data_IF_082376142336
#
_entry.id   IF_082376142336
#
_cell.length_a   1.000
_cell.length_b   1.000
_cell.length_c   1.000
_cell.angle_alpha   90.00
_cell.angle_beta   90.00
_cell.angle_gamma   90.00
#
_symmetry.space_group_name_H-M   'P 1'
#
loop_
_entity.id
_entity.type
_entity.pdbx_description
1 polymer ?
#
# COMPACT_ATOMS: atom_id res chain seq x y z
N UNK A 1 -34.45 -0.66 56.29
CA UNK A 1 -33.24 -0.24 55.05
C UNK A 1 -33.47 -1.13 54.21
N UNK A 2 -34.13 -0.95 53.08
CA UNK A 2 -35.28 0.38 52.67
C UNK A 2 -34.23 1.24 51.68
N UNK A 3 -35.36 1.96 50.79
CA UNK A 3 -35.99 2.16 50.20
C UNK A 3 -36.91 3.11 49.87
N UNK A 4 -37.55 3.80 48.88
CA UNK A 4 -37.07 4.22 47.56
C UNK A 4 -37.26 5.86 46.81
N UNK A 5 -37.17 5.79 45.76
CA UNK A 5 -37.19 6.99 45.07
C UNK A 5 -36.39 8.38 44.77
N UNK A 6 -36.71 9.05 43.86
CA UNK A 6 -36.94 9.17 42.61
C UNK A 6 -37.67 10.32 42.17
N UNK A 7 -37.24 10.69 41.01
CA UNK A 7 -38.03 12.20 40.67
C UNK A 7 -37.76 13.60 41.25
N UNK A 8 -37.53 14.76 41.01
CA UNK A 8 -38.05 14.84 39.22
C UNK A 8 -38.26 16.15 38.93
N UNK A 9 -39.16 16.97 37.80
CA UNK A 9 -39.12 18.30 37.46
C UNK A 9 -38.72 19.26 37.61
N UNK A 10 -38.23 20.62 36.93
CA UNK A 10 -38.93 21.36 35.83
C UNK A 10 -39.94 22.26 35.90
N UNK A 11 -39.41 23.91 35.93
CA UNK A 11 -39.95 24.88 35.30
C UNK A 11 -40.15 25.42 33.53
N UNK A 12 -40.90 25.53 32.80
CA UNK A 12 -41.57 26.78 32.99
C UNK A 12 -40.53 27.84 32.62
N UNK A 13 -41.20 29.19 32.08
CA UNK A 13 -42.71 29.28 30.59
C UNK A 13 -42.06 29.62 29.68
N UNK A 14 -43.38 29.91 28.61
CA UNK A 14 -43.87 30.83 27.59
C UNK A 14 -43.12 32.12 27.61
N UNK A 15 -43.38 33.78 26.88
CA UNK A 15 -43.85 33.41 25.71
C UNK A 15 -43.43 35.01 24.77
N UNK A 16 -43.95 36.03 24.01
CA UNK A 16 -45.33 35.33 23.45
C UNK A 16 -45.66 36.08 22.08
N UNK A 17 -45.52 36.31 20.47
CA UNK A 17 -45.90 37.69 19.81
C UNK A 17 -44.38 37.90 19.00
N UNK A 18 -44.82 38.66 17.57
CA UNK A 18 -45.99 38.45 16.87
C UNK A 18 -45.73 39.12 15.41
N UNK A 19 -47.00 38.94 14.51
CA UNK A 19 -46.69 39.04 13.08
C UNK A 19 -46.91 40.64 12.93
N UNK A 20 -46.19 40.87 11.84
CA UNK A 20 -46.70 41.08 10.44
C UNK A 20 -45.92 41.23 9.41
N UNK A 21 -47.09 41.89 8.02
CA UNK A 21 -46.58 41.28 6.39
C UNK A 21 -45.78 42.48 5.24
N UNK A 22 -45.13 41.82 4.31
CA UNK A 22 -44.88 42.21 3.15
C UNK A 22 -45.19 43.94 2.62
N UNK A 23 -44.23 44.10 2.08
CA UNK A 23 -44.95 44.61 0.72
C UNK A 23 -43.45 45.16 0.23
N UNK A 24 -43.30 45.59 -1.49
CA UNK A 24 -42.99 45.69 -2.41
C UNK A 24 -42.65 46.57 -3.35
N UNK A 25 -41.05 46.83 -3.93
CA UNK A 25 -41.40 48.07 -4.89
C UNK A 25 -40.45 49.26 -4.62
N UNK A 26 -39.66 50.42 -5.15
CA UNK A 26 -38.93 50.51 -6.79
C UNK A 26 -38.71 51.73 -6.91
N UNK A 27 -37.61 51.57 -7.67
CA UNK A 27 -37.24 52.89 -8.43
C UNK A 27 -36.95 54.31 -7.81
N UNK A 28 -35.64 54.36 -7.70
CA UNK A 28 -34.92 55.72 -8.95
C UNK A 28 -34.12 56.59 -8.11
N UNK A 29 -33.15 56.68 -8.90
CA UNK A 29 -32.41 58.78 -9.16
C UNK A 29 -32.08 59.35 -8.15
N UNK A 30 -31.02 58.85 -7.72
CA UNK A 30 -30.32 60.45 -7.55
C UNK A 30 -28.96 60.82 -7.96
N UNK A 31 -28.45 61.70 -8.15
CA UNK A 31 -27.26 62.29 -9.27
C UNK A 31 -26.31 63.39 -8.46
N UNK A 32 -25.37 62.94 -8.99
CA UNK A 32 -24.16 64.12 -9.50
C UNK A 32 -23.49 64.89 -8.38
N UNK A 33 -22.22 65.25 -8.15
CA UNK A 33 -21.53 65.00 -9.13
C UNK A 33 -19.67 65.46 -8.46
N UNK A 34 -18.35 64.63 -9.05
CA UNK A 34 -17.31 65.11 -8.89
C UNK A 34 -16.85 64.91 -7.38
N UNK A 35 -15.59 64.23 -7.08
CA UNK A 35 -14.34 64.02 -8.13
C UNK A 35 -13.34 63.02 -7.94
N UNK A 36 -12.82 62.28 -8.99
CA UNK A 36 -11.82 61.94 -8.98
C UNK A 36 -11.02 61.71 -10.23
N UNK A 37 -9.72 61.47 -10.28
CA UNK A 37 -8.80 61.67 -11.94
C UNK A 37 -8.76 60.38 -12.85
N UNK A 38 -8.84 60.61 -13.86
CA UNK A 38 -8.77 59.30 -14.69
C UNK A 38 -7.41 58.51 -14.92
N UNK A 39 -8.02 57.35 -14.85
CA UNK A 39 -6.42 56.39 -16.20
C UNK A 39 -7.51 55.61 -16.38
N UNK A 40 -6.93 55.71 -18.13
CA UNK A 40 -7.39 54.86 -18.81
C UNK A 40 -6.45 53.95 -19.20
N UNK A 41 -7.22 52.64 -19.32
CA UNK A 41 -7.32 51.55 -20.04
C UNK A 41 -6.30 50.82 -21.57
N UNK A 42 -5.32 50.78 -21.58
CA UNK A 42 -5.04 50.48 -23.11
C UNK A 42 -5.75 48.85 -22.92
N UNK A 43 -5.75 48.21 -24.14
CA UNK A 43 -6.40 46.83 -24.08
C UNK A 43 -5.03 46.25 -24.13
N UNK A 44 -4.71 44.56 -24.09
CA UNK A 44 -3.50 43.91 -24.20
C UNK A 44 -3.50 42.82 -24.19
N UNK A 45 -3.01 41.73 -24.59
CA UNK A 45 -3.81 40.38 -25.53
C UNK A 45 -3.65 39.16 -24.54
N UNK A 46 -4.82 38.42 -24.69
CA UNK A 46 -4.91 37.33 -24.04
C UNK A 46 -3.43 36.11 -23.68
N UNK A 47 -3.30 35.32 -22.66
CA UNK A 47 -1.63 34.93 -22.42
C UNK A 47 -2.02 33.72 -22.54
N UNK A 48 -1.30 33.40 -23.76
CA UNK A 48 -1.54 31.76 -23.98
C UNK A 48 -0.69 30.98 -23.18
N UNK A 49 -0.96 29.92 -22.84
CA UNK A 49 -0.62 28.73 -22.34
C UNK A 49 0.83 28.46 -22.69
N UNK A 50 1.86 28.33 -21.78
CA UNK A 50 3.21 27.67 -22.48
C UNK A 50 3.47 25.84 -22.15
N UNK A 51 3.38 25.69 -23.81
CA UNK A 51 3.19 24.51 -23.70
C UNK A 51 4.35 23.37 -23.22
N UNK A 52 4.21 22.44 -22.59
CA UNK A 52 5.65 21.37 -21.89
C UNK A 52 6.70 20.97 -22.87
N UNK A 53 8.21 21.53 -22.52
CA UNK A 53 9.16 20.54 -23.67
C UNK A 53 8.96 19.41 -23.74
N UNK A 54 8.84 19.15 -25.21
CA UNK A 54 9.38 18.03 -25.75
C UNK A 54 11.09 18.24 -26.44
N UNK A 55 11.62 17.39 -25.89
CA UNK A 55 13.38 17.16 -26.23
C UNK A 55 13.23 17.24 -27.79
N UNK A 56 13.82 17.98 -28.87
CA UNK A 56 13.85 17.94 -30.60
C UNK A 56 14.94 16.83 -30.84
N UNK A 57 14.53 16.31 -31.55
CA UNK A 57 15.51 15.41 -32.24
C UNK A 57 16.01 16.54 -33.71
N UNK A 58 17.31 16.34 -33.62
CA UNK A 58 18.17 16.70 -34.57
C UNK A 58 18.87 15.79 -35.42
N UNK A 59 19.16 15.27 -36.47
CA UNK A 59 19.81 14.64 -37.25
C UNK A 59 20.61 15.30 -38.01
N UNK A 60 21.91 15.11 -38.21
CA UNK A 60 23.18 14.98 -39.09
C UNK A 60 23.83 14.12 -38.99
N UNK A 61 24.81 14.27 -40.28
CA UNK A 61 25.11 12.48 -41.21
C UNK A 61 26.41 12.18 -40.48
N UNK A 62 27.06 10.94 -40.74
CA UNK A 62 27.82 10.44 -39.17
C UNK A 62 29.34 10.23 -39.61
N UNK A 63 30.04 10.16 -38.76
CA UNK A 63 31.37 9.55 -38.37
C UNK A 63 31.79 8.81 -37.82
N UNK A 64 32.65 7.36 -38.27
CA UNK A 64 32.86 6.22 -37.73
C UNK A 64 32.17 5.71 -36.14
N UNK A 65 31.74 4.61 -36.47
CA UNK A 65 32.01 3.64 -35.98
C UNK A 65 31.97 3.35 -34.50
N UNK A 66 30.91 3.04 -33.58
CA UNK A 66 30.62 1.60 -33.04
C UNK A 66 29.86 0.86 -33.17
N UNK A 67 29.92 -0.79 -32.39
CA UNK A 67 28.55 -1.13 -32.38
C UNK A 67 27.20 -1.24 -31.82
N UNK A 68 26.30 -0.52 -32.22
CA UNK A 68 24.65 -0.96 -31.65
C UNK A 68 23.93 -1.62 -31.98
N UNK A 69 23.44 -2.49 -31.27
CA UNK A 69 22.46 -3.54 -31.81
C UNK A 69 20.86 -2.67 -31.67
N UNK A 70 20.10 -3.03 -32.87
CA UNK A 70 18.27 -2.32 -32.28
C UNK A 70 17.62 -2.23 -31.40
N UNK A 71 17.79 -1.30 -30.43
CA UNK A 71 16.58 -0.49 -29.22
C UNK A 71 15.56 -0.96 -29.51
N UNK A 72 15.06 -2.50 -29.15
CA UNK A 72 13.59 -2.66 -29.88
C UNK A 72 12.41 -1.89 -28.92
N UNK A 73 11.08 -1.16 -29.19
CA UNK A 73 10.80 -0.69 -28.70
C UNK A 73 9.90 -1.63 -27.57
N UNK A 74 10.07 -1.72 -26.04
CA UNK A 74 9.32 -2.76 -25.38
C UNK A 74 7.63 -3.16 -25.35
N UNK A 75 7.12 -3.05 -26.71
CA UNK A 75 5.29 -3.05 -27.04
C UNK A 75 4.80 -4.16 -28.03
N UNK A 76 5.97 -5.23 -28.45
CA UNK A 76 5.71 -6.36 -28.90
C UNK A 76 6.87 -7.68 -28.71
N UNK A 77 6.37 -8.19 -28.14
CA UNK A 77 6.91 -9.51 -26.98
C UNK A 77 6.09 -10.44 -27.80
N UNK A 78 6.72 -10.88 -28.98
CA UNK A 78 5.67 -12.20 -29.89
C UNK A 78 5.34 -13.75 -28.76
N UNK A 79 4.79 -14.64 -29.28
CA UNK A 79 4.59 -15.72 -28.54
C UNK A 79 5.92 -16.25 -27.97
N UNK A 80 6.36 -16.37 -29.03
CA UNK A 80 8.44 -17.16 -29.37
C UNK A 80 8.85 -16.38 -27.94
N UNK A 81 8.87 -14.99 -27.78
CA UNK A 81 9.85 -14.27 -26.93
C UNK A 81 9.17 -14.40 -25.75
N UNK A 82 8.05 -14.36 -25.82
CA UNK A 82 6.97 -14.58 -24.36
C UNK A 82 7.40 -15.79 -23.71
N UNK A 83 7.17 -17.08 -24.43
CA UNK A 83 8.06 -18.82 -24.21
C UNK A 83 9.24 -17.98 -23.70
N UNK A 84 10.16 -18.08 -24.07
CA UNK A 84 11.73 -17.98 -23.64
C UNK A 84 12.00 -16.98 -22.52
N UNK A 85 11.23 -15.98 -22.43
CA UNK A 85 10.95 -15.39 -21.45
C UNK A 85 10.76 -16.09 -19.87
N UNK A 86 9.75 -16.68 -20.27
CA UNK A 86 8.85 -17.64 -19.00
C UNK A 86 9.29 -18.60 -18.63
N UNK A 87 10.13 -19.04 -19.60
CA UNK A 87 10.97 -20.41 -19.16
C UNK A 87 12.04 -19.97 -18.49
N UNK A 88 12.79 -19.02 -18.82
CA UNK A 88 14.03 -18.89 -18.42
C UNK A 88 13.48 -17.99 -16.63
N UNK A 89 12.36 -17.48 -16.32
CA UNK A 89 12.13 -17.46 -14.96
C UNK A 89 12.17 -18.35 -14.25
N UNK A 90 13.20 -17.99 -13.14
CA UNK A 90 13.38 -19.14 -11.84
C UNK A 90 12.09 -19.43 -10.89
N UNK A 91 11.97 -20.61 -10.66
CA UNK A 91 11.12 -21.13 -9.24
C UNK A 91 9.94 -21.18 -9.57
N UNK A 92 9.35 -20.85 -11.07
CA UNK A 92 7.97 -20.84 -11.49
C UNK A 92 7.56 -22.21 -11.80
N UNK A 93 6.39 -23.08 -10.92
CA UNK A 93 5.72 -24.20 -11.58
C UNK A 93 5.55 -24.05 -12.83
N UNK A 94 4.84 -25.14 -13.78
CA UNK A 94 4.28 -25.47 -15.01
C UNK A 94 3.36 -24.50 -15.15
N UNK A 95 2.46 -24.24 -13.83
CA UNK A 95 0.92 -23.36 -14.19
C UNK A 95 1.36 -22.04 -14.30
N UNK A 96 2.03 -21.34 -13.50
CA UNK A 96 2.73 -20.10 -13.97
C UNK A 96 3.38 -20.06 -14.84
N UNK A 97 3.98 -20.90 -15.39
CA UNK A 97 4.74 -20.74 -16.92
C UNK A 97 3.63 -20.72 -18.22
N UNK A 98 2.45 -21.68 -18.04
CA UNK A 98 1.60 -21.38 -18.74
C UNK A 98 0.75 -20.39 -18.54
N UNK A 99 0.56 -19.61 -17.61
CA UNK A 99 -0.22 -18.71 -17.30
C UNK A 99 0.95 -16.92 -17.65
N UNK A 100 1.88 -17.49 -17.33
CA UNK A 100 2.91 -16.31 -17.71
C UNK A 100 2.98 -16.23 -19.76
N UNK A 101 3.04 -17.73 -20.17
CA UNK A 101 3.48 -17.91 -21.49
C UNK A 101 1.64 -16.89 -22.64
N UNK A 102 0.58 -17.71 -21.78
CA UNK A 102 -0.86 -17.07 -22.25
C UNK A 102 -0.59 -15.57 -21.74
N UNK A 103 -0.36 -14.26 -20.55
CA UNK A 103 -0.38 -13.32 -20.28
C UNK A 103 0.50 -12.85 -20.51
N UNK A 104 1.86 -12.53 -21.06
CA UNK A 104 3.24 -11.91 -20.76
C UNK A 104 3.14 -10.29 -20.00
N UNK A 105 2.29 -9.47 -20.68
CA UNK A 105 2.37 -8.31 -20.11
C UNK A 105 1.68 -8.17 -18.99
N UNK A 106 0.98 -8.98 -18.19
CA UNK A 106 0.44 -9.26 -16.68
C UNK A 106 1.55 -9.21 -16.21
N UNK A 107 3.09 -10.07 -16.85
CA UNK A 107 4.22 -10.26 -15.83
C UNK A 107 4.70 -9.13 -15.27
N UNK A 108 4.81 -7.69 -16.32
CA UNK A 108 5.57 -6.71 -15.77
C UNK A 108 4.77 -6.41 -14.33
N UNK A 109 3.20 -6.28 -14.08
CA UNK A 109 2.43 -6.00 -13.02
C UNK A 109 2.37 -6.82 -11.79
N UNK A 110 2.61 -7.84 -12.15
CA UNK A 110 3.44 -9.14 -11.33
C UNK A 110 4.63 -8.81 -10.81
N UNK A 111 5.55 -8.25 -11.22
CA UNK A 111 6.76 -7.82 -10.51
C UNK A 111 6.65 -6.40 -10.29
N UNK A 112 5.48 -5.37 -10.02
CA UNK A 112 5.45 -4.32 -9.88
C UNK A 112 4.83 -4.65 -8.77
N UNK A 113 3.91 -5.65 -8.79
CA UNK A 113 3.17 -5.75 -6.89
C UNK A 113 3.98 -6.49 -6.39
N UNK A 114 5.09 -7.21 -6.53
CA UNK A 114 6.39 -7.97 -5.95
C UNK A 114 7.15 -6.46 -4.98
N UNK A 115 7.84 -5.68 -5.74
CA UNK A 115 8.31 -4.29 -5.23
C UNK A 115 7.49 -3.91 -4.09
N UNK A 116 6.06 -3.83 -4.35
CA UNK A 116 5.09 -2.86 -3.96
C UNK A 116 4.57 -3.72 -2.71
N UNK A 117 4.66 -5.21 -2.87
CA UNK A 117 4.53 -5.73 -1.05
C UNK A 117 5.39 -6.42 -0.36
N UNK A 118 7.22 -5.99 -1.01
CA UNK A 118 7.98 -6.36 -0.49
C UNK A 118 8.21 -4.82 0.10
N UNK A 119 8.26 -3.39 -0.44
CA UNK A 119 8.12 -2.33 0.33
C UNK A 119 7.22 -1.97 1.40
N UNK A 120 6.05 -2.49 1.26
CA UNK A 120 5.30 -2.52 2.11
C UNK A 120 5.24 -3.08 3.81
N UNK A 121 6.03 -4.50 3.58
CA UNK A 121 5.62 -5.88 4.17
C UNK A 121 7.68 -4.88 5.06
N UNK A 122 8.21 -4.49 4.62
CA UNK A 122 9.41 -3.60 5.29
C UNK A 122 9.29 -2.81 5.86
N UNK A 123 8.19 -1.88 5.63
CA UNK A 123 7.76 -0.62 6.22
C UNK A 123 6.85 -0.67 7.14
N UNK A 124 5.96 -2.27 7.50
CA UNK A 124 5.24 -2.71 8.36
C UNK A 124 5.78 -3.34 9.75
N UNK A 125 7.40 -3.59 9.62
CA UNK A 125 8.07 -4.68 10.11
C UNK A 125 9.70 -3.59 10.40
N UNK A 126 9.89 -2.65 10.02
CA UNK A 126 10.90 -1.76 10.12
C UNK A 126 11.65 -1.63 11.18
N UNK A 127 10.74 -1.32 12.43
CA UNK A 127 10.70 -1.64 13.87
C UNK A 127 10.28 -2.83 14.42
N UNK A 128 10.89 -3.65 13.64
CA UNK A 128 10.41 -5.30 14.27
C UNK A 128 12.06 -5.71 14.19
N UNK A 129 12.20 -6.96 15.11
CA UNK A 129 13.49 -7.58 15.17
C UNK A 129 13.65 -8.85 13.72
N UNK A 130 12.94 -9.01 13.02
CA UNK A 130 12.23 -9.84 11.86
C UNK A 130 11.98 -8.38 11.30
N UNK A 131 12.30 -7.85 9.99
CA UNK A 131 11.97 -6.74 9.67
C UNK A 131 11.61 -6.73 8.00
N UNK A 132 11.21 -8.27 7.67
CA UNK A 132 11.01 -8.32 6.25
C UNK A 132 11.98 -7.80 5.57
N UNK A 133 13.49 -8.19 5.25
CA UNK A 133 14.37 -8.39 4.68
C UNK A 133 14.44 -9.95 4.05
N UNK A 134 14.00 -9.67 2.58
CA UNK A 134 14.07 -11.69 1.92
C UNK A 134 16.02 -11.78 1.99
N UNK A 135 16.42 -12.75 2.40
CA UNK A 135 17.72 -13.50 1.82
C UNK A 135 17.99 -13.78 0.39
N UNK A 136 19.32 -12.16 0.28
CA UNK A 136 19.56 -12.04 -1.17
C UNK A 136 19.46 -13.37 -2.06
N UNK A 137 19.70 -14.71 -1.65
CA UNK A 137 19.99 -15.85 -2.83
C UNK A 137 18.02 -16.62 -2.75
N UNK A 138 17.39 -16.02 -2.24
CA UNK A 138 16.08 -16.32 -2.15
C UNK A 138 15.39 -15.76 -3.64
N UNK A 139 15.79 -15.69 -5.15
CA UNK A 139 15.47 -15.06 -6.00
C UNK A 139 13.83 -15.43 -6.63
N UNK A 140 13.17 -16.30 -5.66
CA UNK A 140 11.94 -17.12 -6.01
C UNK A 140 11.02 -16.09 -5.16
N UNK A 141 10.54 -14.99 -5.72
CA UNK A 141 9.55 -14.06 -4.75
C UNK A 141 8.15 -14.98 -4.86
N UNK A 142 7.70 -15.82 -5.69
CA UNK A 142 6.81 -16.72 -5.41
C UNK A 142 7.58 -18.51 -4.71
N UNK A 143 8.41 -18.26 -3.94
CA UNK A 143 8.82 -19.60 -3.54
C UNK A 143 8.45 -19.82 -2.26
N UNK A 144 8.92 -20.66 -1.92
CA UNK A 144 8.21 -21.03 -0.13
C UNK A 144 9.10 -19.94 0.82
N UNK A 145 8.50 -19.05 0.53
CA UNK A 145 9.34 -17.26 1.21
C UNK A 145 9.77 -17.33 2.32
N UNK A 146 8.79 -18.41 3.58
CA UNK A 146 9.88 -18.83 4.75
C UNK A 146 9.86 -20.12 4.71
N UNK A 147 10.95 -20.77 5.76
CA UNK A 147 10.94 -22.31 5.80
C UNK A 147 10.14 -22.18 6.57
N UNK A 148 10.05 -22.19 7.71
CA UNK A 148 9.20 -22.04 9.21
C UNK A 148 7.56 -21.55 8.64
N UNK A 149 6.62 -22.35 9.50
CA UNK A 149 5.41 -22.08 9.35
C UNK A 149 4.76 -21.11 10.36
N UNK A 150 5.31 -19.75 10.82
CA UNK A 150 5.54 -18.60 11.32
C UNK A 150 4.14 -17.81 10.88
N UNK A 151 4.23 -16.82 12.48
CA UNK A 151 3.05 -16.05 11.81
C UNK A 151 3.79 -14.94 11.12
N UNK A 152 5.41 -14.96 10.72
CA UNK A 152 5.50 -13.82 9.85
C UNK A 152 5.25 -14.65 8.40
N UNK A 153 5.71 -15.53 7.83
CA UNK A 153 5.00 -16.41 7.08
C UNK A 153 3.66 -16.18 6.60
N UNK A 154 2.84 -16.10 7.48
CA UNK A 154 0.86 -15.89 7.19
C UNK A 154 1.14 -14.45 6.55
N UNK A 155 1.68 -13.72 6.93
CA UNK A 155 1.71 -12.14 6.66
C UNK A 155 2.15 -11.84 5.54
N UNK A 156 3.35 -12.58 5.28
CA UNK A 156 4.01 -12.27 3.75
C UNK A 156 3.28 -13.37 2.68
N UNK A 157 2.50 -14.47 2.61
CA UNK A 157 1.60 -15.21 2.18
C UNK A 157 0.46 -13.78 1.43
N UNK A 158 -0.29 -13.27 2.75
CA UNK A 158 -1.15 -12.07 2.25
C UNK A 158 -0.81 -10.97 1.89
N UNK A 159 0.19 -10.58 2.45
CA UNK A 159 0.89 -9.36 1.62
C UNK A 159 1.06 -9.39 0.01
N UNK A 160 1.60 -10.43 -0.01
CA UNK A 160 1.94 -10.77 -1.53
C UNK A 160 0.95 -11.05 -2.16
N UNK A 161 0.18 -11.98 -1.95
CA UNK A 161 -0.94 -12.54 -3.12
C UNK A 161 -2.20 -10.76 -3.02
N UNK A 162 -1.83 -9.47 -2.02
CA UNK A 162 -2.48 -8.72 -2.16
C UNK A 162 -1.66 -8.03 -3.06
N UNK A 163 -0.69 -7.80 -3.17
CA UNK A 163 0.30 -6.34 -3.94
C UNK A 163 -0.05 -7.18 -5.95
N UNK A 164 0.25 -8.59 -5.85
CA UNK A 164 -0.28 -9.03 -6.86
C UNK A 164 -1.64 -8.60 -7.65
N UNK A 165 -2.44 -8.78 -6.57
CA UNK A 165 -4.05 -7.88 -6.90
C UNK A 165 -3.95 -6.67 -7.26
N UNK A 166 -3.26 -5.84 -6.40
CA UNK A 166 -3.59 -4.13 -6.18
C UNK A 166 -2.68 -4.21 -7.77
N UNK A 167 -1.40 -4.34 -8.28
CA UNK A 167 -1.08 -3.52 -8.99
C UNK A 167 -1.51 -4.04 -10.58
N UNK A 168 -2.47 -5.86 -10.50
CA UNK A 168 -2.83 -6.00 -11.93
C UNK A 168 -4.36 -5.26 -11.87
N UNK A 169 -4.85 -4.76 -10.70
CA UNK A 169 -6.50 -4.07 -10.65
C UNK A 169 -6.00 -2.71 -11.33
N UNK A 170 -4.59 -2.04 -11.02
CA UNK A 170 -4.23 -0.80 -11.09
C UNK A 170 -3.95 -0.60 -12.69
N UNK A 171 -3.04 -1.33 -13.52
CA UNK A 171 -2.68 -1.73 -14.52
C UNK A 171 -4.05 -1.70 -15.65
N UNK A 172 -5.04 -2.81 -15.10
CA UNK A 172 -6.31 -2.91 -15.90
C UNK A 172 -7.02 -1.94 -15.95
N UNK A 173 -7.14 -0.72 -14.56
CA UNK A 173 -7.44 0.74 -14.87
C UNK A 173 -6.92 2.11 -15.56
N UNK A 174 -5.71 1.67 -15.23
CA UNK A 174 -4.93 2.79 -16.19
C UNK A 174 -4.22 2.28 -17.70
N UNK A 175 -5.38 1.30 -18.36
CA UNK A 175 -5.40 0.71 -19.63
C UNK A 175 -4.09 0.93 -19.67
N UNK A 176 -3.21 -0.23 -18.94
CA UNK A 176 -1.79 -0.61 -19.42
C UNK A 176 -1.80 -2.35 -20.11
N UNK A 177 -2.57 -2.79 -19.59
CA UNK A 177 -2.94 -4.53 -19.65
C UNK A 177 -4.40 -4.35 -21.00
N UNK A 178 -3.92 -5.07 -22.41
CA UNK A 178 -4.92 -5.16 -23.70
C UNK A 178 -6.38 -6.47 -23.19
N UNK A 179 -5.83 -7.41 -22.50
CA UNK A 179 -6.22 -8.41 -21.79
C UNK A 179 -7.59 -8.21 -20.76
N UNK A 180 -7.63 -7.03 -20.04
CA UNK A 180 -8.62 -6.74 -19.04
C UNK A 180 -8.89 -4.48 -19.33
N UNK A 181 -9.84 -4.06 -18.31
CA UNK A 181 -10.63 -3.22 -18.27
C UNK A 181 -11.26 -2.75 -17.20
N UNK A 182 -11.50 -1.55 -17.38
CA UNK A 182 -12.18 -0.80 -15.95
C UNK A 182 -13.40 -1.42 -16.09
N UNK A 183 -13.91 -2.11 -14.57
CA UNK A 183 -15.10 -3.10 -14.65
C UNK A 183 -16.23 -2.59 -14.85
N UNK A 184 -17.12 -3.84 -15.98
CA UNK A 184 -17.89 -3.23 -16.96
C UNK A 184 -19.41 -3.36 -16.18
N UNK A 185 -19.52 -3.31 -14.79
CA UNK A 185 -20.52 -3.76 -14.00
C UNK A 185 -21.12 -2.59 -13.15
N UNK A 186 -20.29 -1.79 -13.00
CA UNK A 186 -20.74 -0.53 -12.35
C UNK A 186 -21.04 1.15 -13.46
N UNK A 187 -22.23 0.53 -13.44
CA UNK A 187 -23.16 1.75 -14.44
C UNK A 187 -24.28 1.94 -13.82
N UNK A 188 -24.76 2.87 -14.82
CA UNK A 188 -26.41 3.61 -14.29
C UNK A 188 -26.11 4.54 -13.28
N UNK A 189 -27.27 4.55 -12.20
CA UNK A 189 -27.88 5.57 -11.32
C UNK A 189 -27.54 4.77 -10.11
N UNK A 190 -26.71 5.26 -8.95
CA UNK A 190 -26.89 5.05 -7.57
C UNK A 190 -26.81 5.69 -6.43
N UNK A 191 -27.30 5.07 -5.25
CA UNK A 191 -27.90 6.35 -4.23
C UNK A 191 -26.48 6.43 -2.67
N UNK A 192 -26.16 7.31 -2.13
CA UNK A 192 -25.55 7.20 -1.34
C UNK A 192 -25.85 8.31 0.07
N UNK A 193 -25.22 8.23 1.53
CA UNK A 193 -25.64 9.23 2.47
C UNK A 193 -25.44 10.92 2.41
N UNK A 194 -25.20 11.16 0.90
CA UNK A 194 -25.28 12.14 0.25
C UNK A 194 -25.86 12.68 -0.85
N UNK A 195 -27.02 11.54 -1.39
CA UNK A 195 -27.89 11.80 -2.08
C UNK A 195 -27.49 10.58 -3.38
N UNK A 196 -28.54 10.79 -4.48
CA UNK A 196 -27.71 10.44 -5.69
C UNK A 196 -26.78 10.50 -5.82
N UNK A 197 -25.57 9.52 -7.32
CA UNK A 197 -24.64 9.85 -8.21
C UNK A 197 -25.19 8.64 -8.79
N UNK A 198 -24.40 9.13 -10.29
CA UNK A 198 -24.34 8.48 -11.30
C UNK A 198 -22.87 7.71 -11.86
N UNK A 199 -22.78 6.28 -12.12
CA UNK A 199 -21.32 5.88 -12.23
C UNK A 199 -20.87 5.93 -13.45
N UNK A 200 -19.74 6.53 -13.31
CA UNK A 200 -19.24 6.83 -14.53
C UNK A 200 -17.59 7.06 -14.22
N UNK A 201 -16.43 7.41 -15.40
CA UNK A 201 -15.11 7.40 -15.44
C UNK A 201 -14.70 5.61 -15.19
N UNK A 202 -13.65 5.36 -14.77
CA UNK A 202 -13.02 3.67 -14.50
C UNK A 202 -13.14 3.72 -13.44
N UNK A 203 -13.63 2.48 -12.92
CA UNK A 203 -14.34 1.68 -11.82
C UNK A 203 -12.70 0.43 -11.93
N UNK A 204 -11.81 0.42 -10.25
CA UNK A 204 -11.11 -0.77 -10.77
C UNK A 204 -11.63 -2.13 -10.72
N UNK A 205 -10.89 -2.82 -11.73
CA UNK A 205 -11.87 -4.57 -11.85
C UNK A 205 -10.93 -5.12 -11.32
N UNK A 206 -11.16 -4.85 -9.91
CA UNK A 206 -10.62 -5.90 -8.90
C UNK A 206 -11.02 -7.39 -8.63
N UNK A 207 -11.98 -7.91 -9.79
CA UNK A 207 -12.68 -9.27 -9.66
C UNK A 207 -11.77 -9.83 -10.69
N UNK A 208 -11.02 -9.39 -11.73
CA UNK A 208 -10.15 -9.65 -12.61
C UNK A 208 -8.80 -9.54 -12.10
N UNK A 209 -8.08 -9.04 -11.40
CA UNK A 209 -7.06 -8.95 -10.34
C UNK A 209 -6.87 -9.95 -9.29
N UNK A 210 -8.33 -10.41 -8.49
CA UNK A 210 -8.43 -11.14 -7.49
C UNK A 210 -8.06 -12.49 -8.53
N UNK A 211 -8.67 -12.73 -9.22
CA UNK A 211 -8.94 -14.04 -10.51
C UNK A 211 -7.67 -14.41 -10.84
N UNK A 212 -6.68 -13.86 -11.79
CA UNK A 212 -5.47 -13.75 -11.61
C UNK A 212 -4.72 -14.36 -10.54
N UNK A 213 -4.60 -13.53 -9.90
CA UNK A 213 -3.43 -13.76 -7.96
C UNK A 213 -3.71 -15.01 -7.92
N UNK A 214 -5.56 -15.46 -8.01
CA UNK A 214 -5.74 -16.85 -7.15
C UNK A 214 -5.36 -17.81 -8.59
N UNK A 215 -5.02 -17.67 -10.02
CA UNK A 215 -4.76 -18.68 -10.66
C UNK A 215 -3.20 -18.75 -10.24
N UNK A 216 -2.26 -17.26 -10.35
CA UNK A 216 -0.71 -17.23 -10.66
C UNK A 216 -0.06 -17.63 -8.96
N UNK A 217 -0.83 -16.98 -7.77
CA UNK A 217 0.16 -17.01 -6.63
C UNK A 217 -0.49 -18.82 -6.07
N UNK A 218 -1.43 -18.68 -6.51
CA UNK A 218 -1.71 -20.23 -5.48
C UNK A 218 -1.52 -21.46 -6.13
N UNK A 219 -0.88 -20.98 -7.41
CA UNK A 219 -0.44 -22.21 -8.48
C UNK A 219 0.42 -23.87 -7.55
N UNK A 220 1.33 -22.81 -6.82
CA UNK A 220 2.46 -23.59 -6.24
C UNK A 220 1.84 -24.82 -5.31
N UNK A 221 1.05 -23.94 -4.03
CA UNK A 221 0.59 -24.55 -3.20
C UNK A 221 -0.50 -25.79 -3.48
N UNK A 222 -1.03 -25.69 -4.54
CA UNK A 222 -2.30 -26.25 -5.05
C UNK A 222 -1.53 -27.38 -5.51
N UNK A 223 -0.44 -28.00 -6.09
CA UNK A 223 0.08 -29.04 -6.15
C UNK A 223 0.27 -29.82 -4.80
N UNK A 224 0.82 -29.15 -3.73
CA UNK A 224 1.49 -29.83 -2.93
C UNK A 224 0.78 -30.53 -1.58
N UNK A 225 -0.35 -29.93 -1.61
CA UNK A 225 -1.35 -30.38 -0.91
C UNK A 225 -1.17 -30.75 0.64
N UNK A 226 -0.10 -30.03 0.99
CA UNK A 226 0.23 -30.26 2.41
C UNK A 226 -0.40 -29.55 3.49
N UNK A 227 -0.14 -29.39 4.72
CA UNK A 227 -1.35 -28.46 5.44
C UNK A 227 -0.34 -27.32 5.50
N UNK A 228 1.23 -26.91 5.04
CA UNK A 228 1.59 -26.15 4.39
C UNK A 228 0.98 -24.60 3.67
N UNK A 229 0.43 -25.70 2.58
CA UNK A 229 -0.06 -25.33 1.51
C UNK A 229 -1.87 -24.68 1.65
N UNK A 230 -2.32 -25.36 2.49
CA UNK A 230 -3.82 -25.28 2.99
C UNK A 230 -3.56 -23.69 3.90
N UNK A 231 -2.42 -23.42 4.80
CA UNK A 231 -2.40 -22.45 5.46
C UNK A 231 -2.14 -21.59 4.85
N UNK A 232 -1.47 -21.46 3.22
CA UNK A 232 -0.72 -20.67 2.37
C UNK A 232 -1.34 -19.96 1.74
N UNK A 233 -3.17 -21.05 1.34
CA UNK A 233 -3.85 -20.63 0.24
C UNK A 233 -4.90 -19.98 1.32
N UNK A 234 -4.79 -20.37 2.73
CA UNK A 234 -5.97 -18.83 3.41
C UNK A 234 -5.40 -17.83 3.28
N UNK A 235 -4.22 -17.50 3.88
CA UNK A 235 -3.56 -16.52 4.02
C UNK A 235 -3.45 -15.73 2.81
N UNK A 236 -3.29 -16.16 1.56
CA UNK A 236 -3.45 -15.92 0.45
C UNK A 236 -4.64 -15.04 0.32
N UNK A 237 -5.56 -16.08 0.23
CA UNK A 237 -7.35 -15.58 0.29
C UNK A 237 -7.17 -14.48 1.23
N UNK A 238 -6.56 -14.34 2.63
CA UNK A 238 -7.06 -13.10 3.21
C UNK A 238 -6.61 -12.00 2.72
N UNK A 239 -5.14 -11.93 2.29
CA UNK A 239 -4.82 -10.78 1.22
C UNK A 239 -5.78 -10.08 0.31
N UNK A 240 -6.15 -11.19 -0.78
CA UNK A 240 -6.60 -10.52 -1.34
C UNK A 240 -8.17 -10.00 -1.41
N UNK A 241 -8.99 -10.80 -0.43
CA UNK A 241 -9.70 -10.06 0.55
C UNK A 241 -9.46 -8.62 1.28
N UNK A 242 -8.70 -8.37 1.71
CA UNK A 242 -8.27 -7.06 1.95
C UNK A 242 -7.91 -5.83 1.01
N UNK A 243 -7.25 -5.83 -0.03
CA UNK A 243 -7.33 -5.05 -1.27
C UNK A 243 -8.69 -5.03 -1.35
N UNK A 244 -9.45 -5.54 -2.01
CA UNK A 244 -11.52 -5.64 -2.11
C UNK A 244 -11.77 -4.66 -0.97
N UNK A 245 -11.66 -5.46 0.34
CA UNK A 245 -12.28 -4.29 1.34
C UNK A 245 -12.08 -3.22 1.59
N UNK A 246 -11.06 -2.72 0.85
CA UNK A 246 -10.38 -1.05 1.08
C UNK A 246 -10.67 -0.15 -0.70
N UNK A 247 -11.67 -0.93 -0.98
CA UNK A 247 -12.02 -0.01 -2.56
C UNK A 247 -12.98 0.60 -1.65
N UNK A 248 -12.47 2.30 -2.63
CA UNK A 248 -13.67 3.46 -2.19
C UNK A 248 -14.41 3.80 -3.25
N UNK A 249 -15.17 4.50 -2.65
CA UNK A 249 -16.05 5.34 -3.63
C UNK A 249 -15.38 6.71 -3.65
N UNK A 250 -14.85 7.10 -5.38
CA UNK A 250 -14.27 8.36 -5.57
C UNK A 250 -15.08 9.11 -6.45
N UNK A 251 -15.48 10.32 -6.04
CA UNK A 251 -16.36 11.22 -6.86
C UNK A 251 -16.10 12.10 -7.63
N UNK A 252 -16.21 13.12 -9.04
CA UNK A 252 -16.43 14.66 -8.76
C UNK A 252 -17.70 15.20 -8.66
N UNK A 253 -17.85 16.41 -8.48
CA UNK A 253 -19.05 17.03 -8.10
C UNK A 253 -18.86 18.21 -9.61
N UNK A 254 -19.72 18.12 -9.86
CA UNK A 254 -20.34 18.65 -11.43
C UNK A 254 -21.58 20.08 -11.40
N UNK A 255 -22.22 20.00 -10.19
CA UNK A 255 -23.11 21.25 -10.07
C UNK A 255 -22.71 22.43 -10.49
N UNK A 256 -23.59 23.83 -10.13
CA UNK A 256 -22.90 24.88 -10.23
C UNK A 256 -22.13 25.41 -9.30
N UNK A 257 -21.11 26.20 -9.68
CA UNK A 257 -20.10 26.86 -8.96
C UNK A 257 -19.63 25.79 -8.13
N UNK A 258 -19.35 24.37 -8.74
CA UNK A 258 -18.60 23.36 -8.05
C UNK A 258 -19.39 22.44 -7.11
N UNK A 259 -20.32 22.65 -6.72
CA UNK A 259 -21.50 21.98 -6.11
C UNK A 259 -21.84 20.60 -5.98
N UNK A 260 -21.88 19.74 -5.28
CA UNK A 260 -21.95 18.22 -5.16
C UNK A 260 -23.35 17.77 -5.27
N UNK A 261 -24.47 18.48 -5.68
CA UNK A 261 -25.74 18.27 -6.18
C UNK A 261 -25.73 17.27 -7.66
N UNK A 262 -24.83 17.82 -8.75
CA UNK A 262 -25.00 16.55 -9.47
C UNK A 262 -23.05 16.11 -9.13
N UNK A 263 -23.26 14.88 -9.21
CA UNK A 263 -21.52 14.12 -8.98
C UNK A 263 -21.93 12.75 -9.75
N UNK A 264 -20.63 12.12 -10.37
CA UNK A 264 -20.30 11.29 -11.33
C UNK A 264 -19.13 10.51 -10.75
N UNK A 265 -19.12 9.42 -10.01
CA UNK A 265 -18.04 8.35 -8.85
C UNK A 265 -18.19 7.06 -9.69
N UNK A 266 -16.82 6.35 -8.98
CA UNK A 266 -16.12 4.93 -9.60
C UNK A 266 -15.61 4.16 -8.58
N UNK A 267 -15.59 2.90 -8.32
CA UNK A 267 -14.51 2.45 -7.44
C UNK A 267 -13.16 2.45 -7.42
N UNK A 268 -12.55 2.88 -6.67
CA UNK A 268 -11.30 3.23 -6.52
C UNK A 268 -10.67 1.88 -5.99
N UNK A 269 -9.03 1.77 -5.92
CA UNK A 269 -8.46 1.31 -4.82
C UNK A 269 -7.80 2.35 -4.28
N UNK A 270 -7.65 2.17 -2.63
CA UNK A 270 -7.08 3.05 -1.43
C UNK A 270 -5.57 2.64 -1.85
N UNK A 271 -4.96 3.09 -1.40
CA UNK A 271 -3.08 3.13 -0.65
C UNK A 271 -3.33 2.25 -0.48
N UNK A 272 -1.71 1.00 -0.96
CA UNK A 272 -1.86 -0.34 -0.25
C UNK A 272 -1.34 -0.10 1.26
N UNK A 273 -0.87 0.99 1.41
CA UNK A 273 -0.60 1.06 2.74
C UNK A 273 -1.90 0.69 4.06
N UNK A 274 -3.03 0.77 3.32
CA UNK A 274 -4.54 0.59 4.00
C UNK A 274 -4.38 -0.68 3.77
N UNK A 275 -3.78 -1.09 2.83
CA UNK A 275 -4.31 -2.99 3.20
C UNK A 275 -3.37 -3.23 3.89
N UNK A 276 -1.69 -2.81 3.63
CA UNK A 276 -0.54 -3.14 5.04
C UNK A 276 -1.02 -3.15 6.50
N UNK A 277 -1.70 -1.94 6.43
CA UNK A 277 -2.18 -1.55 8.26
C UNK A 277 -2.99 -2.71 8.58
N UNK A 278 -3.75 -3.25 7.92
CA UNK A 278 -5.10 -4.17 7.86
C UNK A 278 -4.73 -5.27 8.07
N UNK A 279 -3.92 -5.70 7.28
CA UNK A 279 -2.92 -7.57 7.74
C UNK A 279 -1.83 -7.17 8.52
N UNK A 280 -1.71 -6.32 8.97
CA UNK A 280 -0.64 -5.84 9.78
C UNK A 280 -0.94 -6.34 11.27
N UNK A 281 -2.39 -5.47 11.58
CA UNK A 281 -3.78 -5.83 12.82
C UNK A 281 -3.95 -7.32 12.54
N UNK A 282 -4.28 -8.03 11.10
CA UNK A 282 -4.82 -9.43 11.29
C UNK A 282 -3.26 -10.57 11.64
N UNK A 283 -1.92 -9.57 11.44
CA UNK A 283 -0.50 -10.85 11.97
C UNK A 283 -0.77 -10.13 13.64
N UNK A 284 -0.59 -9.16 14.16
CA UNK A 284 -1.17 -9.23 15.38
C UNK A 284 -1.48 -9.95 16.49
N UNK A 285 -3.06 -10.13 15.33
CA UNK A 285 -4.45 -11.15 16.55
C UNK A 285 -4.21 -12.10 15.49
N UNK A 286 -3.12 -12.65 14.80
CA UNK A 286 -3.29 -14.06 14.00
C UNK A 286 -3.52 -15.56 14.58
N UNK A 287 -4.03 -16.13 14.31
CA UNK A 287 -4.52 -17.89 15.37
C UNK A 287 -3.27 -18.72 14.79
N UNK A 288 -3.11 -19.34 15.88
CA UNK A 288 -2.02 -20.71 15.97
C UNK A 288 -3.06 -21.85 16.10
N UNK A 289 -2.79 -22.89 14.57
CA UNK A 289 -4.06 -23.57 14.12
C UNK A 289 -3.02 -25.14 14.13
N UNK A 290 -3.92 -26.23 14.09
CA UNK A 290 -3.55 -27.32 13.38
C UNK A 290 -4.12 -27.77 12.81
N UNK A 291 -4.12 -28.77 11.37
CA UNK A 291 -4.32 -29.55 10.40
C UNK A 291 -5.51 -30.73 11.29
N UNK A 292 -6.44 -30.82 10.60
CA UNK A 292 -7.64 -31.84 11.32
C UNK A 292 -6.77 -32.79 10.55
N UNK A 293 -7.28 -34.42 11.09
CA UNK A 293 -7.15 -35.37 10.56
C UNK A 293 -6.98 -36.16 8.98
N UNK A 294 -8.15 -35.35 8.09
CA UNK A 294 -8.42 -35.33 6.61
C UNK A 294 -7.36 -34.25 5.64
N UNK A 295 -6.49 -33.47 6.63
CA UNK A 295 -5.81 -32.86 6.08
C UNK A 295 -6.59 -31.77 5.30
N UNK A 296 -7.84 -31.36 5.26
CA UNK A 296 -8.48 -30.49 4.30
C UNK A 296 -8.87 -29.19 4.91
N UNK A 297 -8.89 -29.56 6.56
CA UNK A 297 -8.69 -27.97 7.39
C UNK A 297 -8.12 -27.82 8.11
N UNK A 298 -8.06 -26.87 9.17
CA UNK A 298 -7.47 -26.51 10.23
C UNK A 298 -8.38 -25.94 11.51
N UNK A 299 -7.87 -26.61 12.58
CA UNK A 299 -8.89 -26.11 13.93
C UNK A 299 -7.80 -25.17 14.77
N UNK A 300 -8.01 -24.36 16.12
CA UNK A 300 -7.59 -23.93 16.99
C UNK A 300 -6.60 -24.97 17.76
N UNK A 301 -4.92 -24.38 17.77
CA UNK A 301 -4.07 -25.25 18.11
C UNK A 301 -4.35 -25.26 19.78
N UNK A 302 -4.99 -24.72 20.26
CA UNK A 302 -5.43 -25.14 21.78
C UNK A 302 -7.33 -24.73 21.97
N UNK A 303 -7.55 -25.86 22.74
CA UNK A 303 -9.08 -25.61 23.60
C UNK A 303 -9.12 -24.37 24.18
N UNK A 304 -10.54 -23.63 24.15
CA UNK A 304 -10.94 -22.34 24.80
C UNK A 304 -10.59 -21.15 23.68
N UNK A 305 -9.39 -20.92 22.74
CA UNK A 305 -9.22 -20.27 21.49
C UNK A 305 -9.80 -20.27 20.77
N UNK A 306 -10.13 -18.95 19.98
CA UNK A 306 -11.40 -18.42 19.24
C UNK A 306 -11.11 -19.53 17.99
N UNK A 307 -11.80 -19.82 17.51
CA UNK A 307 -11.68 -20.18 15.90
C UNK A 307 -11.10 -19.23 14.25
N UNK A 308 -10.42 -19.15 13.93
CA UNK A 308 -9.53 -18.32 12.95
C UNK A 308 -11.10 -18.09 12.00
N UNK A 309 -11.25 -16.83 11.86
CA UNK A 309 -12.31 -16.56 10.30
C UNK A 309 -11.61 -16.58 9.08
N UNK A 310 -12.56 -16.41 8.02
CA UNK A 310 -12.13 -16.03 6.61
C UNK A 310 -11.51 -15.17 6.42
N UNK A 311 -11.00 -14.11 7.45
CA UNK A 311 -10.33 -12.69 7.74
C UNK A 311 -9.17 -12.55 8.24
N UNK A 312 -8.61 -14.02 9.35
CA UNK A 312 -7.87 -14.06 10.38
C UNK A 312 -6.64 -14.73 9.47
N UNK A 313 -5.44 -14.35 10.11
CA UNK A 313 -4.47 -15.19 8.97
C UNK A 313 -4.14 -16.15 10.12
N UNK A 314 -2.92 -17.18 10.18
CA UNK A 314 -3.54 -18.70 10.68
C UNK A 314 -1.94 -19.00 10.09
N UNK A 315 -1.14 -19.95 11.56
CA UNK A 315 -0.31 -19.75 11.00
C UNK A 315 0.04 -21.38 12.42
N UNK A 316 1.14 -22.31 11.88
CA UNK A 316 1.71 -23.36 12.78
C UNK A 316 2.39 -23.49 13.63
N UNK A 317 3.29 -22.82 13.15
CA UNK A 317 4.80 -22.64 14.22
C UNK A 317 4.85 -22.27 14.98
N UNK A 318 5.12 -22.01 16.00
CA UNK A 318 6.16 -20.49 16.89
C UNK A 318 7.00 -20.04 16.16
N UNK A 319 7.08 -18.31 16.23
CA UNK A 319 8.49 -17.91 15.15
C UNK A 319 9.61 -18.06 16.30
N UNK A 320 10.56 -18.29 15.12
CA UNK A 320 12.03 -18.43 15.84
C UNK A 320 12.91 -16.84 16.45
N UNK A 321 13.79 -17.40 17.03
CA UNK A 321 14.60 -16.44 17.84
C UNK A 321 15.37 -15.09 16.75
N UNK A 322 14.54 -13.96 16.32
CA UNK A 322 14.98 -13.68 15.64
C UNK A 322 16.14 -12.50 16.38
N UNK A 323 16.42 -12.87 17.43
CA UNK A 323 17.42 -11.90 18.22
C UNK A 323 19.17 -12.59 17.35
N UNK A 324 19.20 -13.86 17.08
CA UNK A 324 20.32 -14.47 16.62
C UNK A 324 20.46 -14.73 15.31
N UNK A 325 21.88 -14.63 14.54
CA UNK A 325 21.54 -15.00 13.18
C UNK A 325 21.62 -16.79 13.03
N UNK A 326 20.39 -17.17 12.55
CA UNK A 326 20.14 -18.55 11.89
C UNK A 326 19.62 -18.37 10.82
N UNK A 327 20.61 -18.80 9.74
CA UNK A 327 20.44 -19.49 8.31
C UNK A 327 18.98 -20.32 7.83
N UNK A 328 19.25 -21.38 8.92
CA UNK A 328 18.49 -21.99 8.77
C UNK A 328 16.90 -21.92 8.85
N UNK A 329 16.76 -21.16 10.50
CA UNK A 329 15.44 -20.81 10.82
C UNK A 329 15.10 -19.04 9.63
N UNK A 330 16.03 -18.78 9.41
CA UNK A 330 15.56 -17.47 8.44
C UNK A 330 15.53 -16.08 9.00
N UNK A 331 16.60 -16.36 10.47
CA UNK A 331 16.83 -15.01 11.22
C UNK A 331 18.24 -14.77 10.47
N UNK A 332 18.04 -13.21 10.64
CA UNK A 332 19.52 -12.62 9.93
C UNK A 332 20.10 -12.10 11.80
N UNK A 333 19.08 -12.19 12.53
CA UNK A 333 19.67 -11.40 14.37
C UNK A 333 19.16 -9.99 14.02
N UNK A 334 19.60 -9.29 14.96
CA UNK A 334 19.76 -7.77 15.56
C UNK A 334 20.97 -7.27 15.49
N UNK A 335 22.33 -7.70 15.46
CA UNK A 335 23.46 -7.11 15.35
C UNK A 335 23.77 -5.92 14.36
N UNK A 336 23.95 -4.98 14.76
CA UNK A 336 23.99 -4.11 14.08
C UNK A 336 22.86 -3.34 13.49
N UNK A 337 21.99 -3.73 13.99
CA UNK A 337 20.60 -2.70 13.90
C UNK A 337 20.36 -1.30 14.50
N UNK A 338 20.40 -0.51 13.79
CA UNK A 338 19.37 1.03 14.66
C UNK A 338 18.57 0.61 15.37
N UNK A 339 18.92 1.33 16.58
CA UNK A 339 17.80 1.13 17.58
C UNK A 339 17.05 2.79 18.32
N UNK A 340 16.45 2.55 19.16
CA UNK A 340 15.91 4.06 19.91
C UNK A 340 16.45 3.66 21.30
N UNK A 341 17.00 4.63 21.97
CA UNK A 341 17.21 4.46 23.80
C UNK A 341 16.08 5.03 24.47
N UNK A 342 15.40 5.92 23.37
CA UNK A 342 14.02 6.51 23.96
C UNK A 342 12.71 6.19 23.69
N UNK A 343 12.98 4.99 22.85
CA UNK A 343 11.76 4.21 22.81
C UNK A 343 11.52 2.87 23.55
N UNK A 344 10.07 2.73 24.52
CA UNK A 344 10.00 1.35 25.17
C UNK A 344 9.17 0.99 24.43
N UNK A 345 9.00 1.24 22.63
CA UNK A 345 8.42 -0.34 21.82
C UNK A 345 9.68 -0.99 21.40
N UNK A 346 9.25 -1.79 20.14
CA UNK A 346 9.84 -2.64 19.22
C UNK A 346 11.13 -2.44 18.92
N UNK A 347 11.51 -0.70 18.28
CA UNK A 347 12.69 -0.40 17.91
C UNK A 347 13.52 0.10 19.26
N UNK A 348 12.95 0.39 20.71
CA UNK A 348 13.56 0.41 21.78
C UNK A 348 14.57 -0.38 21.99
N UNK A 349 16.07 0.11 21.78
CA UNK A 349 17.14 -0.76 22.24
C UNK A 349 17.19 -1.97 23.29
N UNK A 350 16.46 -2.16 24.27
CA UNK A 350 16.09 -2.95 25.03
C UNK A 350 15.53 -4.55 24.16
N UNK A 351 14.50 -4.04 23.32
CA UNK A 351 14.03 -4.86 22.51
C UNK A 351 14.54 -5.83 21.54
N UNK A 352 15.29 -4.19 20.80
CA UNK A 352 15.39 -4.35 19.42
C UNK A 352 16.95 -5.78 19.85
N UNK A 353 17.87 -5.04 20.44
CA UNK A 353 19.45 -5.61 21.13
C UNK A 353 19.10 -7.09 21.90
N UNK A 354 18.00 -7.23 22.27
CA UNK A 354 17.52 -8.59 22.90
C UNK A 354 19.16 -8.50 24.22
N UNK A 355 18.73 -7.53 25.20
CA UNK A 355 19.61 -7.26 26.36
C UNK A 355 21.32 -7.36 26.09
N UNK A 356 21.65 -7.63 24.56
CA UNK A 356 22.93 -7.03 24.82
C UNK A 356 23.91 -6.17 24.80
N UNK A 357 23.06 -4.87 24.90
CA UNK A 357 23.04 -3.49 24.73
C UNK A 357 23.17 -3.01 23.11
N UNK A 358 24.03 -1.98 23.57
CA UNK A 358 23.80 -1.20 22.07
C UNK A 358 25.05 0.17 22.00
N UNK A 359 25.95 -0.03 20.63
CA UNK A 359 27.57 1.07 20.78
C UNK A 359 26.55 2.37 20.10
N UNK A 360 27.21 3.81 20.41
CA UNK A 360 26.59 4.51 20.38
C UNK A 360 27.67 5.32 19.52
N UNK A 361 27.34 6.18 18.32
CA UNK A 361 28.17 6.62 17.32
C UNK A 361 27.62 8.17 17.08
N UNK A 362 28.53 9.06 16.93
CA UNK A 362 28.06 10.49 16.67
C UNK A 362 27.94 11.02 15.71
N UNK A 363 27.08 10.97 14.45
CA UNK A 363 26.78 11.23 13.16
C UNK A 363 26.70 12.58 12.69
N UNK A 364 27.14 13.29 11.82
CA UNK A 364 26.80 14.65 11.61
C UNK A 364 26.07 13.57 10.29
N UNK A 365 24.85 14.49 10.43
CA UNK A 365 23.73 14.34 9.37
C UNK A 365 23.18 15.52 8.56
N UNK A 366 23.12 15.34 7.15
CA UNK A 366 23.05 16.54 6.53
C UNK A 366 21.26 16.67 6.14
N UNK A 367 20.41 17.66 6.25
CA UNK A 367 19.34 17.75 6.38
C UNK A 367 18.88 19.27 5.92
N UNK A 368 17.79 19.04 4.54
CA UNK A 368 17.30 20.46 4.22
C UNK A 368 16.69 21.17 5.52
N UNK A 369 16.71 22.64 5.45
CA UNK A 369 16.33 22.93 6.85
C UNK A 369 15.86 24.54 5.95
N UNK A 370 15.43 25.45 7.14
CA UNK A 370 15.04 26.65 6.46
C UNK A 370 14.16 26.91 4.86
N UNK A 371 13.19 25.83 4.82
CA UNK A 371 12.75 25.78 3.12
C UNK A 371 11.72 26.68 3.29
N UNK A 372 12.52 28.14 2.45
CA UNK A 372 11.32 28.87 1.85
C UNK A 372 10.67 28.97 0.09
N UNK A 373 9.52 29.04 0.31
CA UNK A 373 8.54 29.03 -1.60
C UNK A 373 8.84 30.15 -1.77
N UNK A 374 9.28 29.95 -2.89
CA UNK A 374 9.42 31.47 -3.62
C UNK A 374 7.92 31.30 -5.26
N UNK A 375 7.12 31.98 -4.93
CA UNK A 375 6.64 32.42 -5.80
C UNK A 375 7.02 32.79 -6.88
N UNK A 376 6.95 31.92 -7.74
CA UNK A 376 7.29 30.96 -9.08
C UNK A 376 7.65 29.23 -8.84
N UNK A 377 6.79 29.12 -8.20
CA UNK A 377 6.67 27.70 -7.88
C UNK A 377 8.51 26.66 -7.41
N UNK A 378 9.07 27.79 -6.94
CA UNK A 378 10.62 26.73 -6.01
C UNK A 378 10.58 26.93 -5.04
N UNK A 379 10.99 25.93 -4.25
CA UNK A 379 11.11 25.76 -2.87
C UNK A 379 13.04 25.67 -2.63
N UNK A 380 13.53 26.56 -2.11
CA UNK A 380 14.55 26.62 -1.87
C UNK A 380 14.62 26.54 0.33
N UNK A 381 15.78 25.69 0.07
CA UNK A 381 16.51 25.09 1.46
C UNK A 381 17.63 25.32 1.82
N UNK A 382 18.19 25.50 2.95
CA UNK A 382 19.15 25.41 3.24
C UNK A 382 20.15 24.41 3.62
N UNK A 383 21.45 23.29 3.93
CA UNK A 383 21.83 22.24 4.61
C UNK A 383 22.31 22.56 5.60
N UNK A 384 21.11 22.18 6.88
CA UNK A 384 21.30 22.42 8.21
C UNK A 384 22.26 20.55 8.64
N UNK A 385 23.38 21.05 9.27
CA UNK A 385 24.45 19.83 9.43
C UNK A 385 23.81 19.71 11.19
N UNK A 386 23.23 18.64 11.32
CA UNK A 386 22.86 18.12 12.77
C UNK A 386 23.43 16.82 13.09
N UNK A 387 24.02 17.28 14.08
CA UNK A 387 25.03 16.46 14.78
C UNK A 387 24.17 15.43 15.46
N UNK A 388 23.77 14.17 15.29
CA UNK A 388 23.03 13.15 15.97
C UNK A 388 23.80 11.56 16.49
N UNK A 389 23.10 10.98 17.73
CA UNK A 389 24.25 10.26 18.08
C UNK A 389 22.94 9.01 17.75
N UNK A 390 23.80 8.13 17.36
CA UNK A 390 22.95 6.82 16.69
C UNK A 390 23.54 5.41 16.99
N UNK A 391 22.27 4.55 18.06
CA UNK A 391 22.60 4.06 18.90
C UNK A 391 22.46 2.59 18.01
N UNK A 392 23.34 1.46 17.66
CA UNK A 392 23.53 0.16 16.99
C UNK A 392 23.73 -0.66 17.93
N UNK A 393 22.69 -1.77 17.90
CA UNK A 393 22.57 -3.32 18.72
C UNK A 393 24.18 -3.73 18.87
N UNK A 394 24.45 -4.40 20.09
CA UNK A 394 25.53 -5.74 19.86
C UNK A 394 25.83 -6.74 19.40
N UNK A 395 26.35 -7.08 18.82
CA UNK A 395 26.74 -8.79 18.04
C UNK A 395 26.98 -9.46 19.67
N UNK A 396 26.78 -10.64 19.66
CA UNK A 396 26.87 -11.55 20.37
C UNK A 396 27.96 -11.48 21.03
N UNK A 397 28.17 -12.26 22.01
CA UNK A 397 29.35 -12.53 22.66
C UNK A 397 29.74 -14.06 22.01
N UNK A 398 30.94 -13.61 21.27
CA UNK A 398 31.59 -15.06 21.08
C UNK A 398 31.66 -15.94 22.84
N UNK A 399 31.25 -17.59 22.38
CA UNK A 399 32.02 -18.45 23.71
C UNK A 399 33.50 -18.12 24.29
N UNK A 400 33.90 -18.07 22.53
CA UNK A 400 35.06 -17.92 22.94
C UNK A 400 36.11 -16.80 23.85
N UNK A 401 35.23 -15.95 24.57
CA UNK A 401 35.81 -14.68 25.24
C UNK A 401 35.52 -15.05 26.55
N UNK A 402 35.25 -15.94 27.01
CA UNK A 402 35.30 -16.39 27.88
C UNK A 402 36.00 -16.99 28.90
N UNK A 403 37.01 -17.29 28.21
CA UNK A 403 38.34 -17.92 28.90
C UNK A 403 39.56 -17.18 29.11
N UNK A 404 39.33 -15.75 29.08
CA UNK A 404 40.51 -15.48 28.82
C UNK A 404 40.30 -13.70 30.07
N UNK A 405 40.06 -14.15 31.10
CA UNK A 405 40.69 -13.68 32.30
C UNK A 405 40.30 -14.44 33.61
#
# INVERSE_FOLDING_TARGET
MEEIWGWGLSSQTSGLGGEDFLLHGSDSSCKHSHNCPVCLFPLAPPCLHPPFPKPCLHGSAPTRGHLTGPSLPCRYIGALGARVICDNIPGLVSRQRQLCQRYPDIMRSVGEGAREWIRECQHQFRHHRWNCTTLDRDHTVFGRVMLRSSREAAFVYAISSAGVVHAITRACSQGELSVCSCDPYTRGRHHDQRGDFDWGGCSDNIHYGVRFAKAFVDAKEKRLKDARALMNLHNNRCGRTAVRRFLKLECKCHGVSGSCTLRTCWRALSDFRRTGDYLRRRYDGAVQVTATQDGANFTAARQGYRRATRTDLVYFDNSPDYCVLDKAAGSLGTAGRVCSKTSKGTDGCEIMCCGRGYDTTRVTRVTQCECKFHWCCAVRCKECRNTVDVHTCKAPKKAEWLDQT
#
